data_IF_795841827169
#
_entry.id   IF_795841827169
#
_cell.length_a   1.000
_cell.length_b   1.000
_cell.length_c   1.000
_cell.angle_alpha   90.00
_cell.angle_beta   90.00
_cell.angle_gamma   90.00
#
_symmetry.space_group_name_H-M   'P 1'
#
loop_
_entity.id
_entity.type
_entity.pdbx_description
1 polymer ?
#
# COMPACT_ATOMS: atom_id res chain seq x y z
N UNK A 1 -9.58 -5.01 72.57
CA UNK A 1 -10.30 -4.69 70.98
C UNK A 1 -8.70 -4.85 70.39
N UNK A 2 -7.65 -5.57 70.09
CA UNK A 2 -6.69 -5.06 68.79
C UNK A 2 -7.04 -5.25 67.57
N UNK A 3 -6.61 -3.89 67.08
CA UNK A 3 -6.90 -3.69 65.70
C UNK A 3 -5.38 -4.33 64.80
N UNK A 4 -5.91 -6.08 64.76
CA UNK A 4 -4.85 -6.36 63.73
C UNK A 4 -4.81 -6.02 62.41
N UNK A 5 -4.01 -5.13 61.81
CA UNK A 5 -4.06 -4.41 60.25
C UNK A 5 -3.62 -5.47 59.62
N UNK A 6 -4.89 -6.30 59.00
CA UNK A 6 -5.25 -7.34 57.70
C UNK A 6 -3.95 -6.55 56.60
N UNK A 7 -2.62 -6.61 56.61
CA UNK A 7 -2.93 -6.47 55.13
C UNK A 7 -2.88 -7.42 53.91
N UNK A 8 -3.28 -7.42 53.24
CA UNK A 8 -3.04 -8.49 52.27
C UNK A 8 -1.38 -8.51 51.32
N UNK A 9 -1.20 -9.72 51.11
CA UNK A 9 0.29 -9.52 49.94
C UNK A 9 -0.17 -9.01 48.65
N UNK A 10 0.57 -8.16 48.07
CA UNK A 10 -0.10 -7.80 46.77
C UNK A 10 1.24 -8.73 45.90
N UNK A 11 0.37 -9.94 45.73
CA UNK A 11 1.37 -10.48 44.78
C UNK A 11 1.66 -9.93 43.51
N UNK A 12 2.08 -8.97 43.04
CA UNK A 12 2.12 -8.41 41.70
C UNK A 12 3.25 -8.83 40.81
N UNK A 13 2.36 -10.85 40.41
CA UNK A 13 3.31 -10.96 39.57
C UNK A 13 2.51 -11.21 38.55
N UNK A 14 1.82 -10.20 37.78
CA UNK A 14 1.13 -9.92 36.73
C UNK A 14 1.96 -9.86 35.26
N UNK A 15 3.16 -10.44 35.07
CA UNK A 15 3.77 -10.87 34.20
C UNK A 15 2.96 -11.15 33.12
N UNK A 16 2.30 -10.84 32.24
CA UNK A 16 1.35 -10.69 31.48
C UNK A 16 1.60 -9.69 30.53
N UNK A 17 3.00 -10.28 30.49
CA UNK A 17 3.26 -10.12 28.55
C UNK A 17 2.84 -10.24 27.73
N UNK A 18 1.61 -8.75 27.60
CA UNK A 18 0.83 -8.99 26.18
C UNK A 18 1.44 -9.46 25.00
N UNK A 19 1.51 -10.79 24.58
CA UNK A 19 2.22 -11.47 23.37
C UNK A 19 1.31 -10.32 22.33
N UNK A 20 1.90 -9.63 21.73
CA UNK A 20 1.63 -9.20 20.74
C UNK A 20 0.84 -9.59 20.02
N UNK A 21 -0.44 -9.13 19.69
CA UNK A 21 -1.81 -9.83 18.90
C UNK A 21 -1.67 -10.37 17.89
N UNK A 22 -1.02 -11.26 17.49
CA UNK A 22 -0.87 -11.55 15.98
C UNK A 22 -1.24 -10.65 14.55
N UNK A 23 -0.71 -10.14 14.50
CA UNK A 23 -0.83 -9.17 13.87
C UNK A 23 -2.24 -9.63 12.48
N UNK A 24 -3.14 -8.62 11.54
CA UNK A 24 -3.81 -9.71 10.65
C UNK A 24 -3.72 -10.19 9.73
N UNK A 25 -4.01 -11.54 9.81
CA UNK A 25 -3.15 -12.59 8.84
C UNK A 25 -2.71 -12.03 7.33
N UNK A 26 -1.59 -12.50 7.24
CA UNK A 26 -1.39 -11.88 5.74
C UNK A 26 -2.27 -12.91 4.74
N UNK A 27 -3.42 -11.88 4.03
CA UNK A 27 -3.95 -12.47 3.18
C UNK A 27 -5.54 -11.97 3.63
N UNK A 28 -5.92 -11.46 4.57
CA UNK A 28 -7.16 -11.52 4.94
C UNK A 28 -7.83 -10.49 4.40
N UNK A 29 -8.19 -10.36 3.20
CA UNK A 29 -8.92 -9.52 2.22
C UNK A 29 -9.91 -8.28 3.26
N UNK A 30 -10.18 -7.69 2.84
CA UNK A 30 -10.80 -6.55 3.25
C UNK A 30 -12.52 -6.91 2.62
N UNK A 31 -13.73 -7.69 3.59
CA UNK A 31 -14.98 -8.44 3.34
C UNK A 31 -15.05 -7.20 3.29
N UNK A 32 -15.83 -6.11 3.70
CA UNK A 32 -16.23 -4.92 3.23
C UNK A 32 -15.86 -4.06 1.75
N UNK A 33 -14.57 -4.06 1.53
CA UNK A 33 -14.20 -3.74 0.21
C UNK A 33 -14.78 -4.78 -1.11
N UNK A 34 -14.50 -6.25 -0.77
CA UNK A 34 -15.51 -7.36 -1.60
C UNK A 34 -17.08 -6.81 -1.44
N UNK A 35 -17.85 -6.83 -0.90
CA UNK A 35 -18.85 -6.16 -0.99
C UNK A 35 -19.27 -4.88 -1.96
N UNK A 36 -18.72 -3.92 -1.42
CA UNK A 36 -18.77 -2.96 -2.24
C UNK A 36 -18.50 -3.37 -3.75
N UNK A 37 -16.87 -4.14 -3.90
CA UNK A 37 -16.91 -4.16 -5.13
C UNK A 37 -17.97 -5.21 -5.96
N UNK A 38 -18.80 -6.34 -5.50
CA UNK A 38 -20.02 -6.97 -6.02
C UNK A 38 -21.09 -6.15 -5.95
N UNK A 39 -21.69 -5.33 -4.96
CA UNK A 39 -22.22 -4.34 -4.98
C UNK A 39 -22.35 -2.97 -6.93
N UNK A 40 -21.08 -2.64 -6.89
CA UNK A 40 -20.73 -1.65 -8.28
C UNK A 40 -20.97 -2.87 -8.92
N UNK A 41 -20.67 -3.29 -9.39
CA UNK A 41 -20.33 -4.32 -10.85
C UNK A 41 -21.92 -4.83 -10.85
N UNK A 42 -22.90 -5.34 -9.84
CA UNK A 42 -24.16 -5.27 -9.82
C UNK A 42 -24.82 -3.94 -10.51
N UNK A 43 -24.43 -3.20 -10.24
CA UNK A 43 -25.43 -1.51 -10.50
C UNK A 43 -24.84 -1.66 -11.67
N UNK A 44 -23.50 -1.82 -12.29
CA UNK A 44 -23.10 -1.71 -13.73
C UNK A 44 -23.80 -2.28 -14.75
N UNK A 45 -23.92 -3.51 -14.21
CA UNK A 45 -24.66 -4.36 -15.09
C UNK A 45 -25.93 -4.08 -15.16
N UNK A 46 -26.67 -3.97 -14.26
CA UNK A 46 -28.02 -2.92 -14.01
C UNK A 46 -28.89 -1.81 -14.92
N UNK A 47 -27.64 -1.16 -14.70
CA UNK A 47 -27.41 0.59 -15.97
C UNK A 47 -27.27 0.07 -17.47
N UNK A 48 -26.96 -1.45 -17.66
CA UNK A 48 -26.69 -1.64 -18.93
C UNK A 48 -27.91 -2.39 -19.74
N UNK A 49 -28.95 -2.54 -18.79
CA UNK A 49 -29.92 -3.18 -19.19
C UNK A 49 -30.82 -2.07 -19.50
N UNK A 50 -30.59 -0.68 -18.68
CA UNK A 50 -30.99 0.09 -19.46
C UNK A 50 -30.70 0.91 -20.83
N UNK A 51 -29.53 0.29 -21.56
CA UNK A 51 -28.97 1.25 -22.81
C UNK A 51 -28.86 -0.19 -23.89
N UNK A 52 -28.97 -1.45 -23.20
CA UNK A 52 -28.84 -2.94 -24.18
C UNK A 52 -29.26 -4.03 -23.58
N UNK A 53 -29.51 -4.93 -23.83
CA UNK A 53 -29.86 -6.47 -23.83
C UNK A 53 -28.18 -7.35 -22.96
N UNK A 54 -27.44 -7.01 -22.95
CA UNK A 54 -26.27 -7.43 -22.45
C UNK A 54 -25.77 -6.93 -21.17
N UNK A 55 -26.48 -6.44 -20.40
CA UNK A 55 -26.17 -5.99 -18.88
C UNK A 55 -25.05 -5.24 -18.97
N UNK A 56 -23.54 -5.56 -18.80
CA UNK A 56 -22.56 -5.13 -18.63
C UNK A 56 -22.05 -4.54 -19.72
N UNK A 57 -22.29 -5.15 -20.35
CA UNK A 57 -21.49 -5.06 -22.08
C UNK A 57 -21.80 -3.84 -22.51
N UNK A 58 -23.45 -3.54 -22.84
CA UNK A 58 -24.01 -2.44 -23.14
C UNK A 58 -23.58 -1.32 -22.36
N UNK A 59 -23.73 -1.67 -21.09
CA UNK A 59 -22.90 -0.45 -20.54
C UNK A 59 -21.73 -0.08 -20.87
N UNK A 60 -20.75 -0.71 -21.07
CA UNK A 60 -18.94 -0.64 -21.67
C UNK A 60 -19.61 0.03 -22.93
N UNK A 61 -19.95 -0.59 -23.67
CA UNK A 61 -20.21 0.01 -25.17
C UNK A 61 -21.28 1.50 -24.86
N UNK A 62 -21.90 1.40 -24.38
CA UNK A 62 -21.96 2.94 -24.04
C UNK A 62 -21.10 4.03 -23.16
N UNK A 63 -20.35 3.69 -22.32
CA UNK A 63 -19.33 4.22 -22.02
C UNK A 63 -18.29 4.46 -23.12
N UNK A 64 -17.69 3.13 -24.24
CA UNK A 64 -16.62 3.66 -24.92
C UNK A 64 -17.21 5.07 -25.80
N UNK A 65 -18.45 5.06 -26.15
CA UNK A 65 -18.59 6.42 -26.89
C UNK A 65 -18.98 7.48 -26.35
N UNK A 66 -19.61 7.13 -25.57
CA UNK A 66 -19.81 9.05 -24.59
C UNK A 66 -18.85 9.34 -23.97
N UNK A 67 -18.32 8.64 -23.26
CA UNK A 67 -16.83 9.02 -22.26
C UNK A 67 -15.94 7.93 -22.83
N UNK A 68 -14.98 8.28 -24.10
CA UNK A 68 -13.38 7.81 -24.68
C UNK A 68 -12.25 7.67 -23.43
N UNK A 69 -12.43 8.85 -22.71
CA UNK A 69 -11.29 8.69 -21.56
C UNK A 69 -10.95 8.24 -20.57
N UNK A 70 -12.24 7.84 -19.74
CA UNK A 70 -12.07 6.70 -18.67
C UNK A 70 -12.10 5.35 -19.43
N UNK A 71 -12.51 4.86 -20.75
CA UNK A 71 -12.79 3.72 -21.54
C UNK A 71 -11.35 3.36 -21.56
N UNK A 72 -10.39 4.33 -22.23
CA UNK A 72 -8.68 4.14 -22.42
C UNK A 72 -8.23 3.25 -21.56
N UNK A 73 -8.57 4.22 -20.23
CA UNK A 73 -7.60 4.13 -19.10
C UNK A 73 -8.66 2.73 -18.35
N UNK A 74 -9.35 1.69 -19.05
CA UNK A 74 -9.72 0.43 -18.30
C UNK A 74 -8.84 -0.64 -19.24
N UNK A 75 -8.47 -0.16 -20.68
CA UNK A 75 -8.46 -0.32 -21.66
C UNK A 75 -6.41 -1.00 -21.66
N UNK A 76 -5.59 0.06 -21.09
CA UNK A 76 -4.83 0.27 -20.57
C UNK A 76 -4.59 -0.77 -19.34
N UNK A 77 -5.21 -0.92 -18.62
CA UNK A 77 -5.13 -2.02 -16.97
C UNK A 77 -5.85 -3.65 -18.08
N UNK A 78 -6.38 -3.72 -18.75
CA UNK A 78 -6.88 -5.14 -19.10
C UNK A 78 -5.69 -5.55 -20.01
N UNK A 79 -5.35 -4.48 -20.77
CA UNK A 79 -4.29 -5.56 -21.95
C UNK A 79 -3.16 -5.76 -21.08
N UNK A 80 -2.42 -4.87 -20.21
CA UNK A 80 -1.25 -5.61 -19.85
C UNK A 80 -1.35 -6.69 -18.48
N UNK A 81 -3.08 -7.25 -18.68
CA UNK A 81 -2.73 -8.06 -17.29
C UNK A 81 -3.28 -9.44 -18.71
N UNK A 82 -3.57 -9.22 -19.38
CA UNK A 82 -3.84 -10.68 -20.64
C UNK A 82 -2.47 -10.70 -21.53
N UNK A 83 -1.20 -10.31 -21.19
CA UNK A 83 -0.10 -10.53 -21.58
C UNK A 83 0.99 -11.85 -20.39
N UNK A 84 0.53 -11.69 -19.28
CA UNK A 84 0.51 -12.32 -18.32
C UNK A 84 0.32 -14.21 -17.63
N UNK A 85 -0.10 -14.93 -19.13
CA UNK A 85 -0.51 -15.56 -19.43
C UNK A 85 0.32 -16.86 -19.91
N UNK A 86 2.13 -16.06 -20.36
CA UNK A 86 3.04 -16.74 -20.82
C UNK A 86 4.00 -16.56 -19.15
N UNK A 87 4.05 -17.88 -18.46
CA UNK A 87 5.06 -18.02 -17.69
C UNK A 87 4.95 -17.30 -16.60
N UNK A 88 4.99 -17.94 -14.95
CA UNK A 88 5.95 -17.69 -13.83
C UNK A 88 7.23 -17.42 -13.77
N UNK A 89 7.50 -16.42 -14.39
CA UNK A 89 8.94 -15.96 -14.51
C UNK A 89 9.05 -14.45 -13.81
N UNK A 90 8.60 -14.63 -12.48
CA UNK A 90 9.61 -14.08 -11.56
C UNK A 90 9.75 -12.35 -11.78
N UNK A 91 9.04 -11.21 -11.63
CA UNK A 91 9.41 -9.80 -12.20
C UNK A 91 9.68 -9.98 -10.53
N UNK A 92 10.92 -9.84 -10.38
CA UNK A 92 12.31 -9.29 -9.43
C UNK A 92 12.22 -7.69 -10.12
N UNK A 93 11.36 -7.06 -9.05
CA UNK A 93 11.75 -5.45 -9.42
C UNK A 93 12.72 -4.67 -8.52
N UNK A 94 13.90 -5.58 -9.31
CA UNK A 94 15.25 -4.90 -7.93
C UNK A 94 15.33 -3.78 -8.08
N UNK A 95 14.73 -2.74 -7.21
CA UNK A 95 15.05 -1.52 -6.46
C UNK A 95 16.50 -1.26 -5.63
N UNK A 96 17.24 -1.26 -7.13
CA UNK A 96 18.84 -0.52 -6.91
C UNK A 96 18.87 1.04 -6.17
N UNK A 97 18.98 0.73 -4.86
CA UNK A 97 19.28 2.31 -4.18
C UNK A 97 20.85 2.30 -4.20
N UNK A 98 21.26 3.46 -4.58
CA UNK A 98 22.89 3.62 -4.32
C UNK A 98 22.87 5.05 -3.35
N UNK A 99 23.65 4.93 -2.30
CA UNK A 99 23.43 6.25 -1.34
C UNK A 99 24.79 6.89 -1.71
N UNK A 100 25.11 7.67 -2.22
CA UNK A 100 26.69 8.60 -2.65
C UNK A 100 26.84 9.73 -1.76
N UNK A 101 27.68 9.64 -0.70
CA UNK A 101 28.38 10.49 0.47
C UNK A 101 28.33 11.88 -0.88
N UNK A 102 27.74 13.25 -0.46
CA UNK A 102 27.85 14.12 -0.93
C UNK A 102 28.81 14.68 -0.16
N UNK A 103 30.37 14.74 -0.72
CA UNK A 103 31.49 15.27 -0.19
C UNK A 103 31.74 17.27 -0.39
N UNK A 104 31.22 17.56 0.58
CA UNK A 104 31.11 19.17 0.86
C UNK A 104 32.98 19.10 0.48
N UNK A 105 32.92 20.08 -0.55
CA UNK A 105 34.35 20.31 -1.18
C UNK A 105 34.51 21.36 0.01
N UNK A 106 35.29 21.21 0.82
CA UNK A 106 36.06 22.05 1.99
C UNK A 106 36.87 23.23 1.28
N UNK A 107 36.40 24.14 0.86
CA UNK A 107 37.29 25.10 0.26
C UNK A 107 39.06 25.57 1.24
N UNK A 108 39.66 24.62 0.71
CA UNK A 108 40.92 24.91 0.99
C UNK A 108 41.99 26.08 0.44
N UNK A 109 41.44 27.20 0.88
CA UNK A 109 42.18 28.38 0.82
C UNK A 109 41.47 29.41 1.74
N UNK A 110 42.84 28.85 2.73
CA UNK A 110 43.20 30.43 3.80
C UNK A 110 44.51 29.57 4.74
N UNK A 111 45.90 29.25 3.88
CA UNK A 111 47.20 29.56 4.94
C UNK A 111 47.38 29.87 3.82
N UNK A 112 47.74 31.22 3.34
CA UNK A 112 49.00 31.91 3.36
C UNK A 112 49.80 33.21 3.89
N UNK A 113 50.00 32.94 4.98
CA UNK A 113 50.94 34.24 5.81
C UNK A 113 51.60 33.37 6.78
N UNK A 114 52.50 32.60 6.59
CA UNK A 114 54.18 32.92 7.52
C UNK A 114 54.76 32.08 6.58
N UNK A 115 55.58 33.23 6.20
CA UNK A 115 56.99 32.94 5.53
C UNK A 115 57.69 33.96 6.62
N UNK A 116 58.51 33.54 7.36
CA UNK A 116 58.91 34.25 8.29
C UNK A 116 61.00 34.73 7.68
N UNK A 117 61.58 35.61 8.43
CA UNK A 117 62.74 36.00 7.81
C UNK A 117 63.08 37.10 6.87
N UNK A 118 63.37 38.56 7.71
CA UNK A 118 64.39 39.11 7.35
C UNK A 118 64.28 40.38 8.47
#
# INVERSE_FOLDING_TARGET
MTHEKFFPPWNNDDNSLRIPRRGRPKGACNQTTKLLKDAILIAAEQAGYHHGQEGLVSYLQYHALNNPVPFFSLLAKVLPLQVTEEEESNVKTISRIEIVPVVSKKSAQDTKTFTEIS
#
